data_IF_849658609016
#
_entry.id   IF_849658609016
#
_cell.length_a   1.000
_cell.length_b   1.000
_cell.length_c   1.000
_cell.angle_alpha   90.00
_cell.angle_beta   90.00
_cell.angle_gamma   90.00
#
_symmetry.space_group_name_H-M   'P 1'
#
loop_
_entity.id
_entity.type
_entity.pdbx_description
1 polymer ?
#
# COMPACT_ATOMS: atom_id res chain seq x y z
N UNK A 1 29.78 -19.04 24.08
CA UNK A 1 29.80 -18.63 22.26
C UNK A 1 28.19 -17.84 22.78
N UNK A 2 28.01 -16.88 22.90
CA UNK A 2 26.52 -15.88 23.30
C UNK A 2 25.85 -15.83 21.59
N UNK A 3 24.87 -16.88 21.65
CA UNK A 3 24.11 -16.58 20.78
C UNK A 3 23.45 -15.64 20.71
N UNK A 4 23.93 -14.97 20.25
CA UNK A 4 23.25 -13.55 20.27
C UNK A 4 21.74 -13.72 19.37
N UNK A 5 20.40 -14.17 19.63
CA UNK A 5 19.82 -14.51 18.47
C UNK A 5 19.02 -13.42 18.35
N UNK A 6 19.20 -13.14 17.08
CA UNK A 6 18.95 -12.17 16.71
C UNK A 6 17.16 -11.70 16.45
N UNK A 7 16.83 -10.86 17.09
CA UNK A 7 15.52 -10.02 17.41
C UNK A 7 14.84 -10.34 16.00
N UNK A 8 13.75 -11.48 15.83
CA UNK A 8 13.42 -11.40 14.52
C UNK A 8 12.10 -10.24 14.61
N UNK A 9 12.34 -9.58 13.40
CA UNK A 9 11.66 -8.83 12.70
C UNK A 9 10.45 -9.16 11.96
N UNK A 10 9.10 -8.77 12.33
CA UNK A 10 8.10 -9.78 11.30
C UNK A 10 7.67 -8.36 11.06
N UNK A 11 7.09 -8.35 9.21
CA UNK A 11 6.71 -7.89 8.06
C UNK A 11 5.06 -8.43 8.11
N UNK A 12 4.48 -7.69 8.08
CA UNK A 12 2.80 -8.45 7.48
C UNK A 12 2.65 -7.49 6.45
N UNK A 13 2.12 -7.85 4.98
CA UNK A 13 2.07 -7.01 3.61
C UNK A 13 0.88 -7.54 3.42
N UNK A 14 -0.57 -6.42 2.90
CA UNK A 14 -1.90 -6.80 2.51
C UNK A 14 -1.36 -7.05 0.97
N UNK A 15 -2.80 -7.60 0.42
CA UNK A 15 -1.94 -7.16 -1.08
C UNK A 15 -1.26 -8.32 -1.86
N UNK A 16 -0.57 -9.26 -0.48
CA UNK A 16 1.19 -9.80 -0.84
C UNK A 16 0.81 -10.42 -2.17
N UNK A 17 -0.56 -10.63 -2.72
CA UNK A 17 -0.14 -11.95 -3.79
C UNK A 17 -0.06 -11.14 -4.89
N UNK A 18 0.47 -10.20 -5.56
CA UNK A 18 0.60 -9.38 -6.77
C UNK A 18 1.24 -8.13 -6.88
N UNK A 19 1.70 -7.93 -8.11
CA UNK A 19 2.25 -6.15 -7.48
C UNK A 19 3.46 -5.85 -6.86
N UNK A 20 2.90 -4.74 -5.91
CA UNK A 20 3.55 -3.83 -5.08
C UNK A 20 3.86 -5.05 -3.83
N UNK A 21 2.48 -5.81 -3.46
CA UNK A 21 2.51 -6.55 -1.97
C UNK A 21 3.49 -7.81 -2.35
N UNK A 22 3.55 -8.44 -3.40
CA UNK A 22 4.81 -9.25 -4.40
C UNK A 22 6.10 -8.70 -3.69
N UNK A 23 6.08 -7.58 -4.56
CA UNK A 23 7.30 -6.40 -4.42
C UNK A 23 7.97 -6.28 -3.23
N UNK A 24 7.04 -6.25 -2.12
CA UNK A 24 7.57 -5.90 -0.81
C UNK A 24 7.78 -7.28 -0.01
N UNK A 25 7.62 -7.87 -0.30
CA UNK A 25 7.21 -9.15 -0.01
C UNK A 25 8.76 -9.82 -0.25
N UNK A 26 9.28 -10.22 -1.37
CA UNK A 26 10.47 -9.89 -2.40
C UNK A 26 11.69 -9.46 -1.37
N UNK A 27 11.51 -7.99 -1.37
CA UNK A 27 12.55 -7.05 -0.95
C UNK A 27 12.54 -7.37 0.78
N UNK A 28 11.43 -7.61 1.51
CA UNK A 28 11.82 -7.70 2.50
C UNK A 28 11.98 -9.38 3.36
N UNK A 29 12.14 -10.49 2.56
CA UNK A 29 13.18 -11.49 2.31
C UNK A 29 14.34 -11.39 1.93
N UNK A 30 14.85 -10.92 0.95
CA UNK A 30 15.97 -10.30 0.56
C UNK A 30 16.71 -9.84 1.66
N UNK A 31 16.50 -8.86 2.39
CA UNK A 31 16.69 -8.06 3.81
C UNK A 31 16.62 -8.99 5.00
N UNK A 32 16.27 -10.60 4.98
CA UNK A 32 16.07 -11.45 6.23
C UNK A 32 14.75 -11.22 6.86
N UNK A 33 13.83 -10.54 6.62
CA UNK A 33 12.84 -10.10 7.63
C UNK A 33 11.77 -11.56 7.86
N UNK A 34 11.15 -11.76 8.53
CA UNK A 34 10.12 -12.72 8.99
C UNK A 34 8.90 -12.42 8.10
N UNK A 35 7.94 -12.98 7.72
CA UNK A 35 6.74 -12.16 6.60
C UNK A 35 5.36 -12.90 6.73
N UNK A 36 4.39 -11.86 7.00
CA UNK A 36 2.72 -12.29 7.04
C UNK A 36 2.40 -12.24 5.97
N UNK A 37 2.09 -13.03 5.24
CA UNK A 37 1.36 -12.41 3.66
C UNK A 37 -0.09 -12.33 3.85
N UNK A 38 -0.66 -11.46 3.29
CA UNK A 38 -2.11 -11.57 3.78
C UNK A 38 -2.55 -11.02 2.52
N UNK A 39 -3.61 -12.27 1.62
CA UNK A 39 -4.69 -11.77 0.68
C UNK A 39 -5.89 -12.79 -0.09
N UNK A 40 -6.39 -12.41 -0.23
CA UNK A 40 -7.65 -13.72 -0.92
C UNK A 40 -7.18 -14.59 -1.57
N UNK A 41 -6.16 -14.79 -2.14
CA UNK A 41 -5.71 -15.35 -3.15
C UNK A 41 -4.48 -16.60 -2.44
N UNK A 42 -4.81 -17.84 -2.02
CA UNK A 42 -3.96 -18.62 -1.32
C UNK A 42 -3.02 -19.23 -1.98
N UNK A 43 -3.03 -20.03 -3.15
CA UNK A 43 -2.44 -20.33 -4.11
C UNK A 43 -1.39 -19.76 -4.41
N UNK A 44 -1.92 -18.07 -4.75
CA UNK A 44 -0.58 -17.45 -4.77
C UNK A 44 0.61 -17.15 -3.89
N UNK A 45 -0.39 -17.01 -2.87
CA UNK A 45 0.56 -16.37 -1.59
C UNK A 45 1.23 -17.80 -1.04
N UNK A 46 0.60 -19.28 -1.26
CA UNK A 46 1.88 -20.41 -1.10
C UNK A 46 2.90 -20.43 -2.10
N UNK A 47 2.66 -20.14 -3.19
CA UNK A 47 3.60 -20.30 -4.49
C UNK A 47 4.73 -19.51 -3.98
N UNK A 48 4.03 -17.83 -3.51
CA UNK A 48 5.13 -16.97 -2.90
C UNK A 48 5.89 -17.54 -1.91
N UNK A 49 5.22 -18.11 -0.89
CA UNK A 49 5.87 -18.01 0.22
C UNK A 49 6.94 -19.37 -0.41
N UNK A 50 6.74 -20.08 -0.55
CA UNK A 50 7.63 -21.58 -1.00
C UNK A 50 8.83 -20.57 -2.01
N UNK A 51 8.88 -20.09 -2.76
CA UNK A 51 9.98 -19.23 -3.38
C UNK A 51 10.36 -18.75 -2.52
N UNK A 52 9.92 -17.89 -1.63
CA UNK A 52 10.80 -17.04 -0.67
C UNK A 52 11.49 -17.73 0.65
N UNK A 53 11.28 -18.41 1.02
CA UNK A 53 11.72 -19.72 1.60
C UNK A 53 13.27 -20.47 1.70
N UNK A 54 12.78 -20.54 0.14
CA UNK A 54 13.72 -21.27 -0.68
C UNK A 54 15.03 -20.42 -0.94
N UNK A 55 14.70 -18.85 -1.03
CA UNK A 55 15.52 -18.41 -2.08
C UNK A 55 16.43 -17.21 -0.85
N UNK A 56 15.55 -17.59 0.39
CA UNK A 56 16.25 -16.16 1.06
C UNK A 56 15.99 -16.79 2.98
N UNK A 57 15.98 -18.14 3.04
CA UNK A 57 15.87 -19.24 4.21
C UNK A 57 14.79 -18.28 5.25
N UNK A 58 13.85 -17.54 4.67
CA UNK A 58 13.11 -16.57 6.40
C UNK A 58 12.28 -17.41 6.62
N UNK A 59 11.05 -17.01 7.76
CA UNK A 59 10.10 -17.83 7.83
C UNK A 59 8.74 -16.36 7.13
N UNK A 60 8.33 -17.26 6.46
CA UNK A 60 6.91 -16.75 6.22
C UNK A 60 5.21 -17.90 6.13
N UNK A 61 4.87 -17.01 6.58
CA UNK A 61 3.27 -17.06 7.23
C UNK A 61 2.40 -16.84 6.19
N UNK A 62 1.24 -17.47 6.11
CA UNK A 62 0.08 -17.12 4.75
C UNK A 62 -0.71 -17.47 5.47
N UNK A 63 -1.69 -16.21 5.24
CA UNK A 63 -3.17 -15.66 5.82
C UNK A 63 -3.98 -15.57 4.94
N UNK A 64 -5.00 -16.32 4.57
CA UNK A 64 -5.89 -16.20 3.42
C UNK A 64 -7.01 -15.10 4.54
N UNK A 65 -7.14 -14.17 3.79
CA UNK A 65 -7.96 -13.43 4.64
C UNK A 65 -9.14 -12.36 3.77
N UNK A 66 -10.17 -12.34 3.59
CA UNK A 66 -10.94 -11.18 2.83
C UNK A 66 -11.10 -9.87 3.91
N UNK A 67 -10.25 -8.80 3.34
CA UNK A 67 -9.96 -7.54 3.79
C UNK A 67 -11.48 -6.67 4.42
N UNK A 68 -11.99 -6.93 3.39
CA UNK A 68 -13.63 -6.47 2.97
C UNK A 68 -14.56 -6.51 4.66
N UNK A 69 -13.68 -8.02 5.03
CA UNK A 69 -14.77 -7.98 6.12
C UNK A 69 -13.51 -7.77 7.47
N UNK A 70 -14.21 -6.56 8.25
CA UNK A 70 -13.41 -5.96 9.36
C UNK A 70 -13.10 -6.65 10.62
N UNK A 71 -14.14 -7.74 10.58
CA UNK A 71 -13.97 -8.78 11.59
C UNK A 71 -12.60 -9.89 11.37
N UNK A 72 -12.64 -10.17 10.32
CA UNK A 72 -11.76 -11.17 9.82
C UNK A 72 -10.17 -10.30 10.31
N UNK A 73 -10.19 -9.31 10.14
CA UNK A 73 -9.07 -8.27 10.53
C UNK A 73 -8.91 -8.65 11.98
N UNK A 74 -9.58 -8.23 12.66
CA UNK A 74 -9.56 -8.52 13.73
C UNK A 74 -9.27 -9.49 14.40
N UNK A 75 -9.53 -10.81 13.97
CA UNK A 75 -9.40 -12.39 13.79
C UNK A 75 -7.97 -12.77 13.33
N UNK A 76 -7.58 -12.03 12.91
CA UNK A 76 -6.19 -12.29 11.92
C UNK A 76 -5.67 -11.80 13.31
N UNK A 77 -5.20 -10.55 13.72
CA UNK A 77 -4.17 -9.88 14.60
C UNK A 77 -4.62 -10.66 16.15
N UNK A 78 -5.58 -11.68 16.38
CA UNK A 78 -5.71 -12.29 17.43
C UNK A 78 -4.97 -13.51 17.21
N UNK A 79 -5.07 -14.03 15.94
CA UNK A 79 -3.90 -15.28 15.65
C UNK A 79 -3.18 -15.08 15.93
N UNK A 80 -2.76 -13.96 15.48
CA UNK A 80 -0.83 -14.07 15.16
C UNK A 80 -0.04 -13.77 16.73
N UNK A 81 -1.29 -12.70 17.95
CA UNK A 81 -1.04 -12.47 19.36
C UNK A 81 -0.79 -14.16 20.03
N UNK A 82 -1.73 -14.94 19.45
CA UNK A 82 -2.02 -16.10 19.97
C UNK A 82 -0.40 -16.90 19.96
N UNK A 83 0.35 -16.87 18.62
CA UNK A 83 1.21 -17.21 18.46
C UNK A 83 2.30 -16.61 18.76
N UNK A 84 2.23 -16.02 19.36
CA UNK A 84 3.71 -15.20 19.87
C UNK A 84 3.96 -13.71 19.08
N UNK A 85 3.05 -13.80 18.03
CA UNK A 85 3.71 -12.98 16.68
C UNK A 85 3.27 -11.56 16.51
N UNK A 86 4.69 -10.67 17.28
CA UNK A 86 4.42 -9.24 16.91
C UNK A 86 4.96 -8.49 15.51
N UNK A 87 3.71 -7.97 14.57
CA UNK A 87 4.29 -7.20 14.05
C UNK A 87 4.65 -5.76 13.88
N UNK A 88 5.93 -6.03 13.37
CA UNK A 88 7.16 -4.84 13.46
C UNK A 88 7.05 -3.77 12.53
N UNK A 89 6.70 -4.45 11.65
CA UNK A 89 6.37 -3.62 10.20
C UNK A 89 5.12 -3.59 9.37
N UNK A 90 4.20 -3.08 9.36
CA UNK A 90 3.02 -3.07 8.67
C UNK A 90 2.61 -2.73 7.16
N UNK A 91 2.65 -3.09 6.10
CA UNK A 91 3.21 -2.57 4.88
C UNK A 91 1.47 -2.96 4.34
N UNK A 92 0.62 -1.80 4.42
CA UNK A 92 -0.99 -1.73 4.17
C UNK A 92 -1.17 -0.82 2.57
N UNK A 93 -0.90 -2.24 1.86
CA UNK A 93 -1.11 -2.25 0.60
C UNK A 93 -2.47 -2.80 -0.55
N UNK A 94 -2.68 -3.55 0.27
CA UNK A 94 -4.33 -3.96 -0.58
C UNK A 94 -5.34 -2.83 -0.75
N UNK A 95 -5.81 -3.43 -2.08
CA UNK A 95 -6.40 -1.91 -2.50
C UNK A 95 -6.85 -2.46 -4.42
N UNK A 96 -7.88 -1.50 -4.65
CA UNK A 96 -8.05 -1.65 -5.95
C UNK A 96 -8.67 -0.73 -7.02
N UNK A 97 -8.68 -0.56 -8.39
CA UNK A 97 -8.53 0.54 -8.49
C UNK A 97 -10.52 0.31 -9.81
N UNK A 98 -10.85 1.58 -9.61
CA UNK A 98 -12.33 1.57 -10.48
C UNK A 98 -12.07 2.91 -11.69
N UNK A 99 -11.97 2.50 -12.91
CA UNK A 99 -12.04 3.60 -13.91
C UNK A 99 -13.09 3.85 -14.70
N UNK A 100 -13.62 4.44 -15.08
CA UNK A 100 -14.80 5.28 -15.68
C UNK A 100 -15.86 6.62 -15.19
N UNK A 101 -16.71 6.54 -15.81
CA UNK A 101 -17.76 7.47 -15.39
C UNK A 101 -18.53 7.05 -13.99
N UNK A 102 -18.42 8.38 -13.04
CA UNK A 102 -19.12 7.62 -11.85
C UNK A 102 -20.78 7.12 -11.91
N UNK A 103 -21.41 7.76 -12.67
CA UNK A 103 -22.79 7.67 -12.60
C UNK A 103 -23.13 6.12 -13.27
N UNK A 104 -21.99 5.35 -14.16
CA UNK A 104 -22.33 4.46 -15.27
C UNK A 104 -21.57 3.06 -14.50
N UNK A 105 -21.18 3.15 -13.23
CA UNK A 105 -20.10 2.35 -12.55
C UNK A 105 -21.51 1.61 -11.69
N UNK A 106 -21.08 0.15 -11.49
CA UNK A 106 -22.16 -0.28 -10.60
C UNK A 106 -21.66 -0.21 -8.95
N UNK A 107 -22.68 0.17 -8.42
CA UNK A 107 -22.88 1.05 -7.17
C UNK A 107 -22.40 -0.28 -5.83
N UNK A 108 -22.14 -1.27 -6.38
CA UNK A 108 -21.41 -2.66 -5.41
C UNK A 108 -19.96 -2.47 -5.48
N UNK A 109 -19.75 -2.09 -6.68
CA UNK A 109 -18.06 -1.95 -7.31
C UNK A 109 -17.45 -0.34 -6.49
N UNK A 110 -17.97 0.44 -6.53
CA UNK A 110 -18.12 1.40 -5.77
C UNK A 110 -17.74 1.56 -4.27
N UNK A 111 -18.93 0.90 -3.87
CA UNK A 111 -18.72 0.45 -2.16
C UNK A 111 -17.35 0.04 -1.69
N UNK A 112 -17.26 -1.13 -2.74
CA UNK A 112 -16.61 -2.11 -2.53
C UNK A 112 -14.91 -1.90 -2.62
N UNK A 113 -14.90 -0.86 -3.46
CA UNK A 113 -13.52 0.13 -3.26
C UNK A 113 -12.86 1.24 -2.17
N UNK A 114 -14.36 1.80 -1.77
CA UNK A 114 -14.68 2.39 -0.53
C UNK A 114 -14.41 1.64 0.65
N UNK A 115 -14.97 0.11 0.55
CA UNK A 115 -14.58 -0.44 1.85
C UNK A 115 -13.50 -0.83 1.88
N UNK A 116 -12.48 -1.40 0.68
CA UNK A 116 -11.06 -1.70 0.91
C UNK A 116 -9.85 -0.70 1.06
N UNK A 117 -10.49 0.28 0.05
CA UNK A 117 -9.27 1.11 0.02
C UNK A 117 -9.29 2.18 1.86
N UNK A 118 -10.53 2.29 1.97
CA UNK A 118 -10.71 3.39 3.12
C UNK A 118 -10.87 2.82 4.02
N UNK A 119 -12.03 1.85 5.11
CA UNK A 119 -12.40 1.45 5.76
C UNK A 119 -11.60 -0.05 6.44
N UNK A 120 -11.05 -0.94 5.36
CA UNK A 120 -10.79 -1.92 6.20
C UNK A 120 -8.87 -1.49 6.29
N UNK A 121 -8.76 -0.25 5.50
CA UNK A 121 -7.20 0.00 5.11
C UNK A 121 -7.05 1.18 6.64
N UNK A 122 -8.24 1.63 7.23
CA UNK A 122 -8.36 1.72 8.38
C UNK A 122 -7.99 1.02 9.67
N UNK A 123 -8.81 0.07 9.53
CA UNK A 123 -9.02 -0.62 10.16
C UNK A 123 -7.66 -1.62 10.87
N UNK A 124 -7.36 -2.03 9.68
CA UNK A 124 -6.26 -3.15 10.02
C UNK A 124 -4.53 -2.07 10.39
N UNK A 125 -5.10 -0.99 9.98
CA UNK A 125 -3.61 0.34 10.12
C UNK A 125 -4.30 0.66 12.05
N UNK A 126 -5.20 0.29 12.31
CA UNK A 126 -5.44 0.87 13.66
C UNK A 126 -5.57 -0.03 14.54
N UNK A 127 -6.27 -1.58 14.39
CA UNK A 127 -5.45 -2.83 14.80
C UNK A 127 -4.16 -2.83 15.45
N UNK A 128 -3.03 -3.02 14.56
CA UNK A 128 -2.06 -2.87 14.44
C UNK A 128 -1.01 -1.98 15.29
N UNK A 129 -1.52 -0.73 14.29
CA UNK A 129 -0.78 0.90 15.64
C UNK A 129 -1.23 0.20 17.26
N UNK A 130 -2.65 0.14 17.96
CA UNK A 130 -2.41 -0.25 19.12
C UNK A 130 -1.55 -1.11 19.66
N UNK A 131 -1.27 -2.09 18.73
CA UNK A 131 -0.43 -3.18 19.34
C UNK A 131 1.20 -2.49 19.40
N UNK A 132 1.52 -2.03 18.33
CA UNK A 132 2.92 -0.77 18.46
C UNK A 132 2.94 0.07 19.33
N UNK A 133 1.82 1.10 19.96
CA UNK A 133 2.03 1.70 20.64
C UNK A 133 2.67 1.19 21.96
N UNK A 134 1.69 -0.19 22.22
CA UNK A 134 1.88 -0.72 23.56
C UNK A 134 3.39 -0.81 23.60
N UNK A 135 4.01 -1.65 23.02
CA UNK A 135 5.75 -1.65 22.55
C UNK A 135 6.49 -0.49 22.04
N UNK A 136 5.91 0.39 22.16
CA UNK A 136 6.41 1.79 21.59
C UNK A 136 7.36 1.85 20.75
N UNK A 137 7.11 0.65 19.37
CA UNK A 137 8.05 0.68 18.52
C UNK A 137 6.95 0.08 17.42
N UNK A 138 7.14 0.37 16.40
CA UNK A 138 6.83 -0.16 15.23
C UNK A 138 6.82 0.81 13.45
N UNK A 139 6.40 0.28 12.81
CA UNK A 139 6.23 1.09 11.44
C UNK A 139 5.52 0.70 10.35
N UNK A 140 4.64 1.81 9.67
CA UNK A 140 3.60 1.59 8.76
C UNK A 140 3.94 2.18 7.75
N UNK A 141 3.24 1.65 6.62
CA UNK A 141 3.58 2.09 5.35
C UNK A 141 1.84 1.86 4.50
N UNK A 142 1.43 3.21 4.35
CA UNK A 142 0.50 3.38 3.93
C UNK A 142 0.58 3.48 2.10
N UNK A 143 -0.41 2.68 1.34
CA UNK A 143 0.21 2.47 -0.28
C UNK A 143 -0.69 3.42 -0.49
N UNK A 144 -0.87 4.75 -0.77
CA UNK A 144 -1.81 5.67 -1.77
C UNK A 144 -1.38 6.03 -2.75
N UNK A 145 -1.36 7.12 -3.58
CA UNK A 145 -1.57 7.07 -5.08
C UNK A 145 -0.61 8.34 -5.97
N UNK A 146 -0.35 8.69 -6.87
CA UNK A 146 0.18 10.25 -7.40
C UNK A 146 -1.45 11.05 -7.41
N UNK A 147 -2.18 10.13 -7.42
CA UNK A 147 -3.55 10.57 -7.99
C UNK A 147 -4.24 11.15 -6.34
N UNK A 148 -3.60 10.73 -5.12
CA UNK A 148 -4.25 11.61 -3.98
C UNK A 148 -4.09 12.96 -4.13
N UNK A 149 -3.26 13.34 -5.03
CA UNK A 149 -2.91 15.05 -4.64
C UNK A 149 -4.51 15.70 -5.70
N UNK A 150 -5.13 15.49 -6.66
CA UNK A 150 -5.90 15.88 -7.06
C UNK A 150 -6.91 14.86 -7.50
N UNK A 151 -8.80 15.64 -7.69
CA UNK A 151 -9.67 14.81 -8.27
C UNK A 151 -9.29 14.78 -9.71
N UNK A 152 -9.89 13.72 -10.03
CA UNK A 152 -9.62 13.02 -11.46
C UNK A 152 -10.81 12.46 -11.74
N UNK A 153 -11.14 13.12 -13.08
CA UNK A 153 -12.11 12.15 -13.95
C UNK A 153 -11.95 10.70 -14.02
N UNK A 154 -12.68 10.08 -14.29
CA UNK A 154 -13.33 9.16 -14.78
C UNK A 154 -12.68 7.74 -13.26
N UNK A 155 -12.05 9.12 -12.24
CA UNK A 155 -10.98 7.80 -11.09
C UNK A 155 -11.62 8.71 -9.56
N UNK A 156 -13.00 9.42 -10.18
CA UNK A 156 -13.49 10.15 -8.66
C UNK A 156 -12.94 9.43 -7.21
N UNK A 157 -14.03 8.15 -7.23
CA UNK A 157 -13.74 7.74 -5.76
C UNK A 157 -12.27 7.04 -5.59
N UNK A 158 -11.52 6.80 -6.81
CA UNK A 158 -10.15 5.97 -6.08
C UNK A 158 -9.40 7.03 -5.60
N UNK A 159 -9.75 8.28 -6.44
CA UNK A 159 -8.67 9.70 -6.28
C UNK A 159 -9.08 9.94 -5.07
N UNK A 160 -10.28 10.05 -4.62
CA UNK A 160 -11.03 10.39 -3.31
C UNK A 160 -10.27 9.31 -2.13
N UNK A 161 -10.34 8.27 -2.25
CA UNK A 161 -9.71 7.00 -1.35
C UNK A 161 -8.31 7.41 -1.03
N UNK A 162 -7.57 7.48 -2.28
CA UNK A 162 -6.30 7.80 -2.17
C UNK A 162 -5.68 8.94 -1.58
N UNK A 163 -6.83 10.32 -1.34
CA UNK A 163 -6.01 11.33 -0.97
C UNK A 163 -6.79 11.11 1.07
N UNK A 164 -7.88 10.39 0.86
CA UNK A 164 -7.97 10.02 2.26
C UNK A 164 -6.47 9.08 3.01
N UNK A 165 -6.13 8.06 2.06
CA UNK A 165 -4.89 7.56 2.69
C UNK A 165 -4.02 8.23 2.71
N UNK A 166 -3.50 9.05 1.94
CA UNK A 166 -2.63 10.50 2.39
C UNK A 166 -2.61 11.15 3.03
N UNK A 167 -3.54 11.72 3.78
CA UNK A 167 -3.80 12.70 4.27
C UNK A 167 -4.26 11.64 5.83
N UNK A 168 -4.54 10.54 6.06
CA UNK A 168 -4.47 9.98 7.17
C UNK A 168 -3.05 9.41 7.27
N UNK A 169 -2.36 9.26 6.46
CA UNK A 169 -0.91 9.01 6.73
C UNK A 169 -0.38 9.93 7.75
N UNK A 170 -0.17 11.55 6.76
CA UNK A 170 0.59 12.08 7.12
C UNK A 170 0.11 12.93 8.90
N UNK A 171 -1.20 12.78 9.28
CA UNK A 171 -1.68 12.93 10.48
C UNK A 171 -1.15 11.84 11.20
N UNK A 172 -1.13 10.90 10.93
CA UNK A 172 -0.46 9.62 11.99
C UNK A 172 1.27 9.44 11.87
N UNK A 173 1.73 9.95 11.15
CA UNK A 173 3.25 10.19 11.20
C UNK A 173 3.43 11.29 12.43
N UNK A 174 3.02 12.21 12.95
CA UNK A 174 2.96 13.25 13.65
C UNK A 174 2.68 12.50 14.56
N UNK A 175 1.18 11.61 15.06
CA UNK A 175 0.45 11.67 16.27
C UNK A 175 1.05 10.51 16.41
N UNK A 176 1.76 9.93 16.17
CA UNK A 176 1.88 8.70 16.54
C UNK A 176 3.76 8.41 16.94
N UNK A 177 4.60 9.10 16.52
CA UNK A 177 5.75 9.99 16.63
C UNK A 177 6.15 9.68 18.15
N UNK A 178 5.51 10.70 18.89
CA UNK A 178 5.77 10.19 20.25
C UNK A 178 5.57 8.89 21.02
N UNK A 179 4.96 7.59 20.20
CA UNK A 179 4.79 6.44 20.66
C UNK A 179 5.80 5.35 20.31
N UNK A 180 6.74 6.44 19.16
CA UNK A 180 8.12 5.18 18.53
C UNK A 180 7.25 4.85 17.64
N UNK A 181 6.21 4.96 16.75
CA UNK A 181 5.79 4.42 15.72
C UNK A 181 6.03 5.49 14.46
N UNK A 182 6.88 5.39 13.55
CA UNK A 182 6.77 5.59 11.85
C UNK A 182 5.85 5.07 11.13
N UNK A 183 4.62 6.32 10.34
CA UNK A 183 4.21 6.43 9.54
C UNK A 183 4.73 6.71 8.31
N UNK A 184 4.70 6.13 7.38
CA UNK A 184 4.99 6.87 5.57
C UNK A 184 3.69 6.30 4.61
N UNK A 185 3.37 7.30 3.63
CA UNK A 185 2.23 7.62 3.05
C UNK A 185 3.34 7.13 1.22
N UNK A 186 3.28 5.87 0.93
CA UNK A 186 3.78 5.93 -0.62
C UNK A 186 2.86 6.22 -1.34
N UNK A 187 3.42 7.08 -2.53
CA UNK A 187 2.26 8.36 -3.36
C UNK A 187 2.88 7.73 -4.83
N UNK A 188 2.89 6.26 -5.19
CA UNK A 188 3.33 6.16 -6.56
C UNK A 188 2.60 6.63 -7.67
N UNK A 189 3.26 6.77 -8.85
CA UNK A 189 2.41 7.03 -10.01
C UNK A 189 2.39 5.46 -10.98
N UNK A 190 1.58 5.59 -12.12
CA UNK A 190 1.74 4.45 -12.89
C UNK A 190 3.05 3.24 -12.77
N UNK A 191 2.08 2.18 -12.69
CA UNK A 191 3.32 0.90 -12.32
C UNK A 191 2.56 -0.02 -12.89
N UNK A 192 3.42 -1.10 -13.32
CA UNK A 192 3.18 -2.30 -14.17
C UNK A 192 3.02 -3.52 -12.56
N UNK A 193 2.38 -3.00 -12.42
CA UNK A 193 1.80 -4.41 -11.26
C UNK A 193 0.49 -5.51 -11.25
N UNK A 194 -0.11 -5.01 -12.55
CA UNK A 194 -1.34 -5.37 -12.78
C UNK A 194 -2.60 -4.98 -12.13
N UNK A 195 -2.32 -3.79 -12.15
CA UNK A 195 -3.68 -2.82 -11.38
C UNK A 195 -4.47 -2.19 -12.60
N UNK A 196 -3.76 -2.01 -13.90
CA UNK A 196 -4.34 -1.39 -14.78
C UNK A 196 -5.21 -2.79 -15.61
N UNK A 197 -5.05 -3.65 -15.35
CA UNK A 197 -5.80 -4.80 -15.86
C UNK A 197 -7.04 -5.24 -14.91
N UNK A 198 -6.60 -4.75 -13.75
CA UNK A 198 -7.84 -5.22 -12.55
C UNK A 198 -8.65 -4.19 -12.62
N UNK A 199 -7.97 -2.71 -12.66
CA UNK A 199 -9.35 -1.55 -13.12
C UNK A 199 -9.82 -1.45 -14.31
N UNK A 200 -9.82 -2.31 -15.71
CA UNK A 200 -10.02 -2.17 -16.41
C UNK A 200 -9.68 -0.65 -17.64
N UNK A 201 -8.35 -0.74 -16.96
CA UNK A 201 -7.69 0.25 -18.06
C UNK A 201 -7.08 0.17 -18.98
N UNK A 202 -7.80 0.92 -19.97
CA UNK A 202 -7.17 0.57 -21.38
C UNK A 202 -5.87 1.60 -21.23
N UNK A 203 -4.21 0.83 -21.48
CA UNK A 203 -3.28 1.22 -21.46
C UNK A 203 -2.69 1.68 -22.74
N UNK A 204 -2.38 2.70 -23.45
CA UNK A 204 -2.02 3.12 -24.51
C UNK A 204 -0.65 3.17 -24.77
N UNK A 205 0.12 2.68 -26.10
CA UNK A 205 1.84 2.95 -25.75
C UNK A 205 2.11 3.88 -25.06
N UNK A 206 1.91 5.30 -25.02
CA UNK A 206 2.42 6.46 -24.48
C UNK A 206 2.04 6.32 -22.48
N UNK A 207 1.47 5.86 -22.65
CA UNK A 207 0.87 5.20 -20.97
C UNK A 207 1.69 4.21 -20.49
N UNK A 208 2.28 3.24 -21.37
CA UNK A 208 3.30 2.19 -21.35
C UNK A 208 4.70 2.99 -20.50
N UNK A 209 5.30 3.42 -21.42
CA UNK A 209 6.38 4.66 -21.42
C UNK A 209 6.44 5.05 -20.08
N UNK A 210 5.62 5.67 -19.54
CA UNK A 210 5.53 6.31 -18.35
C UNK A 210 5.14 5.06 -17.40
N UNK A 211 4.81 3.90 -17.46
CA UNK A 211 5.00 3.26 -16.24
C UNK A 211 6.54 2.75 -15.45
N UNK A 212 6.28 2.99 -14.43
CA UNK A 212 7.75 2.66 -13.67
C UNK A 212 7.62 1.24 -13.22
N UNK A 213 8.56 0.54 -13.10
CA UNK A 213 8.50 -0.77 -12.42
C UNK A 213 8.18 -0.61 -10.94
N UNK A 214 7.71 -1.74 -10.39
CA UNK A 214 7.29 -2.19 -9.19
C UNK A 214 8.39 -2.21 -8.34
N UNK A 215 10.03 -2.62 -8.64
CA UNK A 215 10.85 -2.74 -7.61
C UNK A 215 11.64 -1.22 -7.38
N UNK A 216 11.53 -0.24 -8.27
CA UNK A 216 12.42 0.87 -7.77
C UNK A 216 11.30 1.61 -6.62
N UNK A 217 10.07 1.73 -7.14
CA UNK A 217 8.83 2.60 -6.71
C UNK A 217 8.98 1.44 -4.52
N UNK A 218 8.44 0.15 -4.75
CA UNK A 218 8.68 -0.36 -3.50
C UNK A 218 9.98 0.03 -3.01
N UNK A 219 11.47 -0.20 -3.31
CA UNK A 219 12.66 0.45 -2.54
C UNK A 219 12.86 1.71 -2.26
N UNK A 220 11.71 2.99 -2.93
CA UNK A 220 12.05 3.99 -2.40
C UNK A 220 10.81 4.05 -1.25
N UNK A 221 10.12 3.79 -1.32
CA UNK A 221 8.97 3.41 -0.02
C UNK A 221 9.55 2.84 1.27
N UNK A 222 10.10 2.17 1.32
CA UNK A 222 11.08 1.25 2.04
C UNK A 222 12.34 2.15 2.62
N UNK A 223 12.97 3.10 1.65
CA UNK A 223 13.61 3.91 2.31
C UNK A 223 13.12 4.98 3.06
N UNK A 224 12.10 5.72 2.09
CA UNK A 224 11.31 6.53 3.02
C UNK A 224 10.84 6.20 4.33
N UNK A 225 10.51 4.84 4.76
CA UNK A 225 9.80 4.11 5.89
C UNK A 225 11.45 4.43 6.71
N UNK A 226 12.49 3.77 6.15
CA UNK A 226 13.43 4.00 7.31
C UNK A 226 14.02 4.92 7.64
N UNK A 227 13.67 6.49 6.50
CA UNK A 227 14.33 7.73 7.03
C UNK A 227 13.59 7.83 7.46
N UNK A 228 12.39 7.85 8.58
CA UNK A 228 11.33 8.57 8.37
C UNK A 228 10.37 9.60 8.30
N UNK A 229 10.27 9.52 6.86
CA UNK A 229 9.90 10.50 6.17
C UNK A 229 7.87 10.31 5.89
N UNK A 230 7.40 11.66 6.17
CA UNK A 230 5.93 11.30 6.09
C UNK A 230 5.62 10.53 4.81
N UNK A 231 6.12 11.45 3.79
CA UNK A 231 5.54 10.84 2.88
C UNK A 231 6.37 10.59 1.58
N UNK A 232 6.45 9.96 0.58
CA UNK A 232 7.38 10.19 -0.72
C UNK A 232 6.55 9.62 -1.99
N UNK A 233 7.15 10.55 -2.91
CA UNK A 233 6.40 10.46 -4.74
C UNK A 233 7.55 9.95 -5.23
N UNK A 234 8.06 8.18 -5.78
CA UNK A 234 8.92 8.03 -5.90
C UNK A 234 8.87 8.32 -8.10
N UNK A 235 10.15 8.21 -7.88
CA UNK A 235 10.57 9.29 -9.86
C UNK A 235 10.29 10.12 -9.66
N UNK A 236 11.03 10.99 -10.56
CA UNK A 236 11.52 12.29 -10.85
C UNK A 236 10.61 12.97 -11.19
N UNK A 237 9.48 12.55 -12.46
CA UNK A 237 8.68 13.22 -13.07
C UNK A 237 7.85 13.20 -12.16
N UNK A 238 7.41 12.31 -11.54
CA UNK A 238 6.31 12.09 -10.49
C UNK A 238 6.03 13.26 -9.06
N UNK A 239 7.46 13.14 -8.60
CA UNK A 239 7.61 14.12 -7.86
C UNK A 239 7.10 16.09 -8.60
N UNK A 240 7.70 16.39 -9.56
CA UNK A 240 7.86 16.97 -10.28
C UNK A 240 6.05 17.75 -10.35
N UNK A 241 5.40 16.52 -10.94
CA UNK A 241 4.04 16.70 -11.13
C UNK A 241 3.47 16.58 -10.29
N UNK A 242 3.17 16.55 -8.78
CA UNK A 242 3.33 16.52 -7.53
C UNK A 242 3.24 17.64 -6.98
N UNK A 243 4.48 18.50 -7.04
CA UNK A 243 4.77 19.68 -7.32
C UNK A 243 4.13 21.21 -7.71
N UNK A 244 3.87 20.50 -9.08
CA UNK A 244 3.22 21.32 -9.92
C UNK A 244 1.52 21.44 -9.20
N UNK A 245 0.99 20.26 -8.93
CA UNK A 245 -0.01 20.06 -9.01
C UNK A 245 -0.27 20.83 -7.45
N UNK A 246 0.73 20.76 -6.52
CA UNK A 246 0.31 21.44 -5.46
C UNK A 246 0.54 23.47 -5.17
N UNK A 247 1.50 23.89 -6.23
CA UNK A 247 2.53 24.81 -6.29
C UNK A 247 0.73 25.80 -7.09
N UNK A 248 0.37 25.16 -7.73
CA UNK A 248 -0.87 25.22 -8.85
C UNK A 248 -2.43 25.78 -8.45
N UNK A 249 -2.95 26.88 -8.96
CA UNK A 249 -4.69 27.10 -8.38
C UNK A 249 -5.27 25.46 -9.35
N UNK A 250 -6.36 24.93 -8.27
CA UNK A 250 -7.19 24.00 -8.84
C UNK A 250 -7.50 23.96 -9.66
N UNK A 251 -8.13 24.86 -10.49
CA UNK A 251 -8.64 24.99 -11.61
C UNK A 251 -7.77 24.58 -13.01
N UNK A 252 -6.58 25.09 -12.78
CA UNK A 252 -5.60 24.92 -13.87
C UNK A 252 -4.96 23.24 -13.67
N UNK A 253 -4.78 23.15 -12.65
CA UNK A 253 -4.10 21.51 -13.31
C UNK A 253 -5.41 20.32 -13.09
N UNK A 254 -6.48 21.01 -12.93
CA UNK A 254 -7.61 19.78 -13.57
C UNK A 254 -8.02 20.14 -14.52
N UNK A 255 -7.31 21.04 -15.51
CA UNK A 255 -8.27 21.44 -17.25
C UNK A 255 -6.93 20.52 -17.65
N UNK A 256 -5.98 20.81 -16.93
CA UNK A 256 -4.56 20.14 -18.27
C UNK A 256 -4.98 18.31 -17.78
N UNK A 257 -5.74 17.99 -16.74
CA UNK A 257 -5.76 16.75 -16.57
C UNK A 257 -6.71 15.95 -17.33
N UNK A 258 -8.17 16.91 -17.23
CA UNK A 258 -8.97 16.64 -17.98
C UNK A 258 -8.87 16.49 -19.43
N UNK A 259 -8.12 17.42 -19.74
CA UNK A 259 -7.44 17.27 -21.20
C UNK A 259 -6.68 16.04 -21.75
N UNK A 260 -6.05 15.27 -20.91
CA UNK A 260 -5.26 14.17 -20.92
C UNK A 260 -6.29 12.96 -20.82
N UNK A 261 -7.06 13.18 -19.85
CA UNK A 261 -8.30 12.18 -19.45
C UNK A 261 -9.42 11.58 -21.02
N UNK A 262 -9.71 13.17 -21.64
CA UNK A 262 -10.43 13.14 -22.72
C UNK A 262 -10.09 12.62 -23.91
N UNK A 263 -8.77 12.29 -24.42
CA UNK A 263 -7.95 12.40 -25.54
C UNK A 263 -7.42 10.44 -25.55
N UNK A 264 -7.88 9.98 -24.22
CA UNK A 264 -8.11 8.48 -24.36
C UNK A 264 -9.36 7.66 -24.22
#
# INVERSE_FOLDING_TARGET
>A
MHNTSKIKTWVLITGASSGFGEEFARQYAKQGHALVLVARRLDRLQALAATLRQQHSVEVIVEQVDLSDVAAIVRLQERLRERGIAIDILINNAGHGLQGPFADAPLDAVLSMVQLDVASLTAITHVFAQDMRKRRRGKILLVASLLAYQGVENFAVYSAAKAYVLRLGEALHRELKQDGITVTALCPGMSDTGFAKAAQMKITPELRMLMMEPAPVVRAGIRALNAHHMSVVPGLANKLMAIFIWATPRWLHQAAVSRVMKAQ
#
